data_IF_971641209039
#
_entry.id   IF_971641209039
#
_cell.length_a   1.000
_cell.length_b   1.000
_cell.length_c   1.000
_cell.angle_alpha   90.00
_cell.angle_beta   90.00
_cell.angle_gamma   90.00
#
_symmetry.space_group_name_H-M   'P 1'
#
loop_
_entity.id
_entity.type
_entity.pdbx_description
1 polymer ?
#
# COMPACT_ATOMS: atom_id res chain seq x y z
N UNK A 1 -2.04 -41.61 12.77
CA UNK A 1 -2.47 -40.30 12.86
C UNK A 1 -2.14 -39.16 11.42
N UNK A 2 -3.12 -38.53 10.46
CA UNK A 2 -3.05 -37.95 9.19
C UNK A 2 -2.85 -36.52 9.75
N UNK A 3 -1.68 -36.00 9.80
CA UNK A 3 -0.94 -35.55 9.63
C UNK A 3 -1.73 -34.43 8.45
N UNK A 4 -2.55 -33.27 8.12
CA UNK A 4 -2.83 -32.83 7.39
C UNK A 4 -1.66 -31.40 7.14
N UNK A 5 -0.73 -31.73 6.85
CA UNK A 5 0.16 -30.86 6.31
C UNK A 5 -0.30 -30.67 5.06
N UNK A 6 -1.00 -29.23 5.35
CA UNK A 6 -1.57 -28.30 4.24
C UNK A 6 -0.55 -28.20 3.65
N UNK A 7 0.00 -28.58 2.03
CA UNK A 7 1.13 -28.46 1.48
C UNK A 7 1.59 -27.24 1.18
N UNK A 8 0.60 -26.11 0.83
CA UNK A 8 -0.21 -24.90 0.56
C UNK A 8 0.09 -23.76 1.77
N UNK A 9 0.85 -24.10 2.87
CA UNK A 9 1.10 -22.87 3.90
C UNK A 9 1.85 -22.51 3.31
N UNK A 10 2.42 -21.47 2.32
CA UNK A 10 1.56 -20.46 2.81
C UNK A 10 2.72 -18.90 2.44
N UNK A 11 2.28 -18.23 1.68
CA UNK A 11 2.96 -17.23 1.32
C UNK A 11 3.80 -16.54 2.20
N UNK A 12 5.52 -16.45 2.32
CA UNK A 12 5.95 -15.53 3.09
C UNK A 12 5.19 -14.17 3.87
N UNK A 13 5.21 -13.37 4.58
CA UNK A 13 4.84 -12.60 4.88
C UNK A 13 5.91 -11.24 4.06
N UNK A 14 6.84 -11.70 3.80
CA UNK A 14 7.86 -10.98 2.86
C UNK A 14 7.23 -11.02 1.63
N UNK A 15 6.47 -12.05 1.11
CA UNK A 15 5.79 -12.27 -0.16
C UNK A 15 4.82 -11.61 -0.39
N UNK A 16 4.02 -11.52 1.00
CA UNK A 16 2.88 -10.67 1.35
C UNK A 16 2.23 -9.25 0.96
N UNK A 17 3.84 -8.76 1.51
CA UNK A 17 4.22 -7.37 1.69
C UNK A 17 4.56 -7.19 -0.10
N UNK A 18 5.69 -8.15 -0.83
CA UNK A 18 5.80 -7.62 -2.18
C UNK A 18 4.55 -7.51 -2.80
N UNK A 19 4.27 -8.37 -2.52
CA UNK A 19 2.47 -8.76 -3.84
C UNK A 19 1.70 -7.26 -3.38
N UNK A 20 1.46 -6.81 -1.95
CA UNK A 20 0.81 -5.92 -1.54
C UNK A 20 1.61 -4.43 -2.56
N UNK A 21 2.83 -3.86 -1.95
CA UNK A 21 2.93 -3.41 -2.54
C UNK A 21 3.42 -3.15 -4.13
N UNK A 22 3.43 -4.23 -4.86
CA UNK A 22 2.95 -4.39 -6.48
C UNK A 22 1.56 -4.05 -6.90
N UNK A 23 0.77 -3.94 -5.99
CA UNK A 23 -0.67 -3.98 -6.10
C UNK A 23 -1.64 -2.73 -5.98
N UNK A 24 -0.62 -1.75 -4.32
CA UNK A 24 -0.84 -0.79 -4.42
C UNK A 24 -0.46 0.18 -5.27
N UNK A 25 -1.86 1.20 -5.58
CA UNK A 25 -1.43 2.52 -6.43
C UNK A 25 -0.40 3.47 -5.83
N UNK A 26 0.19 4.51 -6.70
CA UNK A 26 1.84 5.35 -6.96
C UNK A 26 1.22 5.86 -5.52
N UNK A 27 0.31 6.76 -5.37
CA UNK A 27 -0.01 7.39 -4.12
C UNK A 27 0.07 6.86 -3.07
N UNK A 28 -0.12 5.89 -2.51
CA UNK A 28 0.23 4.50 -1.79
C UNK A 28 1.38 4.16 -1.17
N UNK A 29 2.06 4.13 -2.34
CA UNK A 29 3.46 3.87 -2.23
C UNK A 29 4.52 4.85 -2.07
N UNK A 30 3.98 5.98 -2.53
CA UNK A 30 4.78 6.78 -2.20
C UNK A 30 4.73 7.80 -0.37
N UNK A 31 3.14 7.31 0.19
CA UNK A 31 3.01 7.56 1.79
C UNK A 31 3.90 6.54 2.61
N UNK A 32 3.79 5.63 1.51
CA UNK A 32 4.41 4.01 2.48
C UNK A 32 6.29 4.28 2.70
N UNK A 33 6.63 5.25 1.35
CA UNK A 33 8.18 5.43 1.39
C UNK A 33 8.52 6.82 2.30
N UNK A 34 7.07 7.68 2.17
CA UNK A 34 7.40 8.74 3.22
C UNK A 34 7.51 8.32 4.54
N UNK A 35 6.70 7.34 4.54
CA UNK A 35 6.70 7.26 6.39
C UNK A 35 7.17 6.49 7.11
N UNK A 36 8.21 5.59 5.69
CA UNK A 36 9.41 4.59 6.38
C UNK A 36 10.33 5.78 6.09
N UNK A 37 10.61 6.37 6.20
CA UNK A 37 11.87 7.60 5.82
C UNK A 37 12.78 6.99 5.09
N UNK A 38 12.07 6.77 3.71
CA UNK A 38 13.20 5.80 2.31
C UNK A 38 12.12 4.41 2.24
N UNK A 39 12.65 3.64 1.62
CA UNK A 39 11.98 2.03 1.14
C UNK A 39 11.60 1.62 2.07
N UNK A 40 10.09 1.39 1.56
CA UNK A 40 9.36 0.61 2.78
C UNK A 40 9.52 -0.54 2.85
N UNK A 41 10.21 -1.69 1.34
CA UNK A 41 10.55 -2.65 1.68
C UNK A 41 11.73 -2.96 2.52
N UNK A 42 12.60 -1.96 2.95
CA UNK A 42 13.96 -2.62 3.56
C UNK A 42 13.41 -2.52 5.62
N UNK A 43 11.76 -1.95 5.81
CA UNK A 43 11.10 -2.38 7.04
C UNK A 43 11.07 -3.82 7.12
N UNK A 44 11.58 -4.02 8.88
CA UNK A 44 11.13 -5.40 9.25
C UNK A 44 9.67 -5.54 9.44
N UNK A 45 9.30 -6.59 9.24
CA UNK A 45 7.79 -7.15 9.20
C UNK A 45 6.81 -6.74 10.02
N UNK A 46 7.14 -6.26 10.88
CA UNK A 46 6.33 -6.01 12.30
C UNK A 46 5.99 -4.31 11.92
N UNK A 47 7.08 -3.36 11.58
CA UNK A 47 7.36 -1.95 11.39
C UNK A 47 6.33 -1.83 9.71
N UNK A 48 6.21 -2.51 8.84
CA UNK A 48 5.78 -2.60 7.93
C UNK A 48 4.30 -2.63 7.67
N UNK A 49 3.82 -3.60 8.66
CA UNK A 49 2.39 -3.55 8.76
C UNK A 49 2.33 -2.66 9.63
N UNK A 50 2.71 -2.46 10.50
CA UNK A 50 2.21 -1.08 11.64
C UNK A 50 1.89 0.35 10.58
N UNK A 51 2.90 0.37 10.01
CA UNK A 51 3.16 1.83 8.69
C UNK A 51 1.50 1.67 7.85
N UNK A 52 1.54 0.34 7.16
CA UNK A 52 0.04 0.26 6.82
C UNK A 52 -1.55 0.19 7.06
N UNK A 53 -1.37 -0.07 8.68
CA UNK A 53 -2.41 -0.01 9.35
C UNK A 53 -2.36 1.82 10.15
N UNK A 54 -1.56 2.21 9.88
CA UNK A 54 -1.21 3.59 10.35
C UNK A 54 -1.60 4.40 9.07
N UNK A 55 -1.58 3.70 7.87
CA UNK A 55 -1.80 4.49 6.37
C UNK A 55 -3.20 4.06 6.37
N UNK A 56 -3.65 3.27 6.42
CA UNK A 56 -5.56 2.55 6.72
C UNK A 56 -6.07 3.65 7.68
N UNK A 57 -5.88 3.82 8.85
CA UNK A 57 -6.09 4.58 9.82
C UNK A 57 -6.37 5.96 9.47
N UNK A 58 -5.48 6.58 9.12
CA UNK A 58 -5.32 7.92 8.39
C UNK A 58 -5.81 8.27 7.11
N UNK A 59 -5.95 7.47 6.09
CA UNK A 59 -6.51 7.12 4.96
C UNK A 59 -8.21 7.61 5.00
N UNK A 60 -8.57 7.02 6.17
CA UNK A 60 -10.07 6.98 6.72
C UNK A 60 -10.48 8.78 7.03
N UNK A 61 -9.37 9.46 7.38
CA UNK A 61 -9.62 10.58 7.18
C UNK A 61 -9.52 11.92 5.91
N UNK A 62 -9.71 11.04 5.31
CA UNK A 62 -9.75 12.02 3.72
C UNK A 62 -11.11 11.33 3.31
N UNK A 63 -11.88 12.32 3.13
CA UNK A 63 -13.30 12.62 2.02
C UNK A 63 -12.56 13.36 0.70
N UNK A 64 -12.81 11.57 -0.14
CA UNK A 64 -12.30 12.13 -1.73
C UNK A 64 -13.31 13.49 -1.84
N UNK A 65 -13.14 14.36 -1.79
CA UNK A 65 -13.64 15.84 -2.76
C UNK A 65 -12.68 15.51 -4.07
N UNK A 66 -13.58 14.35 -5.13
CA UNK A 66 -13.05 14.56 -6.49
C UNK A 66 -12.11 15.35 -6.90
N UNK A 67 -10.88 14.84 -7.69
CA UNK A 67 -10.05 14.64 -8.47
C UNK A 67 -11.27 15.74 -10.06
N UNK A 68 -11.70 16.58 -10.07
CA UNK A 68 -12.16 17.10 -11.15
C UNK A 68 -12.20 18.17 -11.77
N UNK A 69 -10.86 18.71 -11.90
CA UNK A 69 -10.36 19.91 -12.36
C UNK A 69 -9.16 18.84 -13.76
N UNK A 70 -10.16 17.86 -14.46
CA UNK A 70 -9.94 18.59 -16.34
C UNK A 70 -9.98 19.87 -16.41
N UNK A 71 -9.31 20.97 -15.98
CA UNK A 71 -9.85 21.97 -16.85
C UNK A 71 -8.96 21.74 -18.09
N UNK A 72 -9.53 21.28 -19.31
CA UNK A 72 -9.68 21.40 -20.39
C UNK A 72 -9.05 22.54 -21.20
N UNK A 73 -7.68 22.59 -21.84
CA UNK A 73 -7.14 23.37 -22.63
C UNK A 73 -7.92 23.94 -23.63
N UNK A 74 -8.55 24.91 -23.31
CA UNK A 74 -9.48 25.57 -24.36
C UNK A 74 -9.36 27.35 -24.32
N UNK A 75 -8.41 27.92 -24.82
CA UNK A 75 -8.57 29.35 -25.16
C UNK A 75 -8.06 29.33 -26.65
N UNK A 76 -9.26 29.06 -27.58
CA UNK A 76 -9.48 29.47 -28.85
C UNK A 76 -9.57 30.95 -29.15
N UNK A 77 -9.01 31.75 -30.03
CA UNK A 77 -9.68 32.97 -30.16
C UNK A 77 -8.27 34.09 -29.80
#
# INVERSE_FOLDING_TARGET
>A
EYRRDCPHHGFSDEQVLGIFYDGVNWDYRNALNSASNGDFMTKSKEGAFELIENLAASSSNKNPEYDRTMSNVSVEG
#
